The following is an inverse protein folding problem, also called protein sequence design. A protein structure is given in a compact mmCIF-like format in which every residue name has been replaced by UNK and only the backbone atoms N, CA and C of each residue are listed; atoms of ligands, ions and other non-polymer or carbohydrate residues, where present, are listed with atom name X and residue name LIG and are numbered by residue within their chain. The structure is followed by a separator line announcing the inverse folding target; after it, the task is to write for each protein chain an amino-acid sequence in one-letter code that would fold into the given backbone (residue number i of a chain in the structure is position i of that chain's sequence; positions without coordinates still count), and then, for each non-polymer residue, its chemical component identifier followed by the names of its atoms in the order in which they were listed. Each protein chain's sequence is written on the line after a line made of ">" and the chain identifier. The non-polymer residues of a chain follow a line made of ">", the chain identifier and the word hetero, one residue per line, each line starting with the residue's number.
data_IF_300047731969
#
_entry.id   IF_300047731969
#
_cell.length_a   1.000
_cell.length_b   1.000
_cell.length_c   1.000
_cell.angle_alpha   90.00
_cell.angle_beta   90.00
_cell.angle_gamma   90.00
#
_symmetry.space_group_name_H-M   'P 1'
#
loop_
_entity.id
_entity.type
_entity.pdbx_description
1 polymer ?
#
# COMPACT_ATOMS: atom_id res chain seq x y z
N UNK A 1 30.72 -0.91 -11.36
CA UNK A 1 29.76 -1.04 -10.44
C UNK A 1 29.07 -2.47 -10.63
N UNK A 2 29.63 -3.46 -9.14
CA UNK A 2 28.93 -4.51 -9.10
C UNK A 2 27.35 -4.81 -9.31
N UNK A 3 26.55 -5.52 -9.52
CA UNK A 3 25.18 -5.83 -9.82
C UNK A 3 24.32 -6.06 -7.81
N UNK A 4 24.99 -6.01 -7.12
CA UNK A 4 24.79 -5.95 -5.93
C UNK A 4 24.76 -4.54 -4.89
N UNK A 5 25.63 -3.86 -5.21
CA UNK A 5 26.41 -2.50 -4.89
C UNK A 5 24.90 -1.34 -5.61
N UNK A 6 24.53 -1.78 -6.79
CA UNK A 6 23.43 -0.92 -7.58
C UNK A 6 22.08 -1.50 -7.06
N UNK A 7 21.71 -2.76 -6.80
CA UNK A 7 20.52 -2.80 -6.10
C UNK A 7 20.45 -2.59 -4.77
N UNK A 8 22.27 -2.45 -3.70
CA UNK A 8 22.10 -1.61 -2.51
C UNK A 8 21.16 -0.22 -2.32
N UNK A 9 22.29 0.39 -3.46
CA UNK A 9 21.89 1.90 -3.93
C UNK A 9 20.80 1.96 -4.23
N UNK A 10 19.94 1.55 -5.30
CA UNK A 10 18.21 1.78 -5.28
C UNK A 10 17.79 1.31 -3.99
N UNK A 11 18.15 0.38 -3.53
CA UNK A 11 17.52 0.12 -1.89
C UNK A 11 17.02 1.29 -0.53
N UNK A 12 18.48 2.20 -1.12
CA UNK A 12 18.72 3.04 0.44
C UNK A 12 18.21 4.45 -0.63
N UNK A 13 17.92 4.59 -1.81
CA UNK A 13 17.10 5.80 -2.27
C UNK A 13 15.80 5.06 -2.51
N UNK A 14 15.03 4.67 -2.30
CA UNK A 14 13.91 3.85 -2.09
C UNK A 14 13.08 4.38 -0.74
N UNK A 15 14.51 3.77 0.20
CA UNK A 15 14.22 3.77 1.85
C UNK A 15 14.46 5.61 1.56
N UNK A 16 15.01 6.47 1.39
CA UNK A 16 15.01 7.86 1.76
C UNK A 16 13.61 8.58 0.90
N UNK A 17 13.13 8.14 -0.34
CA UNK A 17 12.24 8.33 -0.46
C UNK A 17 10.59 8.52 0.37
N UNK A 18 10.91 6.93 0.64
CA UNK A 18 9.57 6.60 1.83
C UNK A 18 9.94 6.90 3.15
N UNK A 19 10.43 7.58 3.78
CA UNK A 19 10.80 8.76 4.79
C UNK A 19 10.55 9.95 4.43
N UNK A 20 10.64 10.61 3.29
CA UNK A 20 10.82 11.53 3.09
C UNK A 20 8.71 11.84 2.69
N UNK A 21 8.48 11.10 2.46
CA UNK A 21 7.09 10.57 2.05
C UNK A 21 6.29 10.56 3.90
N UNK A 22 6.78 10.54 4.58
CA UNK A 22 5.99 10.34 5.93
C UNK A 22 5.70 8.44 5.82
N UNK A 23 6.27 7.35 4.84
CA UNK A 23 5.45 6.26 4.94
C UNK A 23 6.61 5.05 5.26
N UNK A 24 7.92 5.82 6.49
CA UNK A 24 8.84 4.91 7.12
C UNK A 24 8.26 4.31 8.68
N UNK A 25 7.27 4.88 8.85
CA UNK A 25 6.35 3.94 10.14
C UNK A 25 5.28 3.35 9.55
N UNK A 26 5.33 2.76 8.54
CA UNK A 26 4.42 1.37 8.19
C UNK A 26 5.78 0.63 7.91
N UNK A 27 5.34 -0.72 8.52
CA UNK A 27 5.51 -1.81 8.00
C UNK A 27 6.01 -2.77 6.34
N UNK A 28 6.50 -3.49 6.23
CA UNK A 28 6.56 -3.64 5.20
C UNK A 28 4.82 -4.07 4.43
N UNK A 29 4.53 -4.83 4.98
CA UNK A 29 2.85 -5.58 4.55
C UNK A 29 1.81 -4.21 4.63
N UNK A 30 1.99 -2.99 5.43
CA UNK A 30 0.98 -2.27 5.37
C UNK A 30 2.27 -1.09 3.97
N UNK A 31 3.02 -0.76 4.01
CA UNK A 31 3.80 -0.16 2.87
C UNK A 31 3.31 -0.55 1.15
N UNK A 32 3.17 -2.22 1.48
CA UNK A 32 2.69 -2.92 0.25
C UNK A 32 1.49 -3.18 -0.68
N UNK A 33 0.31 -3.01 0.46
CA UNK A 33 -1.00 -2.68 0.55
C UNK A 33 -1.14 -1.28 -0.04
N UNK A 34 -0.48 -0.22 0.46
CA UNK A 34 -0.74 0.63 0.31
C UNK A 34 -0.38 1.59 -1.04
N UNK A 35 1.27 0.70 -1.34
CA UNK A 35 1.52 1.17 -2.42
C UNK A 35 0.40 0.35 -3.87
N UNK A 36 0.00 -0.95 -3.43
CA UNK A 36 -1.08 -1.53 -4.30
C UNK A 36 -2.12 -0.50 -4.30
N UNK A 37 -2.73 -0.12 -3.27
CA UNK A 37 -4.20 0.36 -4.05
C UNK A 37 -3.76 2.02 -4.26
N UNK A 38 -2.43 2.55 -4.45
CA UNK A 38 -1.95 3.98 -4.70
C UNK A 38 -2.09 3.61 -6.24
N UNK A 39 -1.31 2.37 -6.74
CA UNK A 39 -1.09 2.04 -8.47
C UNK A 39 -2.40 1.22 -8.71
N UNK A 40 -4.08 1.04 -8.01
CA UNK A 40 -4.86 1.14 -8.22
C UNK A 40 -5.63 2.15 -8.90
N UNK A 41 -5.82 2.73 -7.88
CA UNK A 41 -6.55 3.93 -8.14
C UNK A 41 -6.02 4.94 -8.87
N UNK A 42 -6.89 5.55 -10.08
CA UNK A 42 -6.12 5.80 -11.20
C UNK A 42 -6.49 7.50 -10.62
N UNK A 43 -7.83 7.82 -10.36
CA UNK A 43 -8.15 9.25 -10.15
C UNK A 43 -8.60 9.33 -8.86
N UNK A 44 -8.73 10.61 -8.25
CA UNK A 44 -8.98 11.27 -6.71
C UNK A 44 -10.12 10.18 -6.53
N UNK A 45 -10.46 10.29 -4.98
CA UNK A 45 -11.78 9.22 -4.83
C UNK A 45 -11.87 8.03 -5.64
N UNK A 46 -10.77 7.70 -6.61
CA UNK A 46 -11.31 5.79 -6.99
C UNK A 46 -11.63 5.36 -5.82
N UNK A 47 -12.77 3.85 -6.04
CA UNK A 47 -13.68 3.03 -5.09
C UNK A 47 -12.78 1.70 -5.30
N UNK A 48 -11.75 1.25 -4.68
CA UNK A 48 -10.51 0.33 -5.07
C UNK A 48 -11.05 -0.68 -4.45
N UNK A 49 -11.75 -2.43 -4.43
CA UNK A 49 -12.21 -3.63 -3.54
C UNK A 49 -10.65 -3.88 -2.85
N UNK A 50 -10.91 -4.73 -2.14
CA UNK A 50 -10.34 -5.60 -0.74
C UNK A 50 -9.81 -6.23 -1.88
N UNK A 51 -10.46 -7.12 -2.76
CA UNK A 51 -10.50 -7.85 -3.78
C UNK A 51 -9.14 -7.37 -5.24
N UNK A 52 -9.24 -6.85 -5.73
CA UNK A 52 -8.65 -5.94 -6.54
C UNK A 52 -6.98 -6.00 -5.69
N UNK A 53 -6.94 -4.96 -4.58
CA UNK A 53 -5.32 -5.02 -3.84
C UNK A 53 -4.99 -6.52 -3.23
N UNK A 54 -5.65 -7.41 -3.12
CA UNK A 54 -5.53 -9.23 -2.57
C UNK A 54 -5.04 -9.74 -4.10
N UNK A 55 -5.06 -9.19 -5.50
CA UNK A 55 -4.77 -10.10 -6.76
C UNK A 55 -3.45 -9.11 -6.90
N UNK A 56 -2.98 -7.86 -6.14
CA UNK A 56 -1.79 -7.12 -6.60
C UNK A 56 -0.72 -7.64 -6.61
N UNK A 57 0.56 -7.73 -7.55
CA UNK A 57 1.60 -8.60 -7.12
C UNK A 57 2.35 -7.79 -5.93
N UNK A 58 2.01 -7.26 -5.26
CA UNK A 58 3.12 -6.61 -4.36
C UNK A 58 2.35 -7.46 -3.01
N UNK A 59 0.88 -8.03 -3.26
CA UNK A 59 -0.02 -8.32 -1.68
C UNK A 59 -0.06 -10.03 -1.97
N UNK A 60 -0.21 -10.18 -3.38
CA UNK A 60 -0.89 -11.41 -3.47
C UNK A 60 0.45 -12.81 -3.11
N UNK A 61 1.83 -12.52 -2.54
CA UNK A 61 2.30 -13.65 -1.36
C UNK A 61 1.67 -13.55 -0.46
N UNK A 62 1.13 -12.39 0.18
CA UNK A 62 0.47 -11.85 1.70
C UNK A 62 -0.11 -13.49 2.08
N UNK A 63 -0.20 -13.91 2.98
CA UNK A 63 -0.91 -14.61 4.08
C UNK A 63 -2.34 -13.76 4.26
N UNK A 64 -3.98 -14.48 4.12
CA UNK A 64 -4.74 -14.12 3.93
C UNK A 64 -4.59 -12.64 6.01
N UNK A 65 -4.06 -12.92 6.98
CA UNK A 65 -4.56 -12.86 8.07
C UNK A 65 -3.17 -11.42 8.02
N UNK A 66 -2.31 -11.73 7.51
CA UNK A 66 -1.48 -10.37 7.33
C UNK A 66 -1.97 -9.22 6.40
N UNK A 67 -2.70 -9.55 4.91
CA UNK A 67 -3.66 -8.70 4.44
C UNK A 67 -4.08 -7.85 5.36
N UNK A 68 -5.19 -8.26 5.94
CA UNK A 68 -6.34 -8.00 6.55
C UNK A 68 -5.83 -6.89 7.96
N UNK A 69 -4.53 -7.68 8.60
CA UNK A 69 -3.98 -6.69 9.56
C UNK A 69 -3.35 -5.39 8.67
N UNK A 70 -2.93 -5.66 7.59
CA UNK A 70 -2.39 -4.46 7.26
C UNK A 70 -3.30 -3.28 6.50
N UNK A 71 -3.97 -3.80 6.20
CA UNK A 71 -5.55 -3.00 5.40
C UNK A 71 -5.50 -2.59 6.76
N UNK A 72 -5.76 -3.03 7.60
CA UNK A 72 -7.09 -2.45 8.98
C UNK A 72 -5.80 -1.32 9.16
N UNK A 73 -4.87 -1.70 9.32
CA UNK A 73 -3.95 -0.64 10.09
C UNK A 73 -3.80 0.47 9.64
N UNK A 74 -3.87 0.46 7.87
CA UNK A 74 -3.75 1.79 7.02
C UNK A 74 -5.53 2.24 7.26
N UNK A 75 -6.44 1.60 7.19
CA UNK A 75 -7.58 2.57 7.67
C UNK A 75 -7.48 3.16 9.04
N UNK A 76 -6.93 2.64 10.22
CA UNK A 76 -6.76 3.23 11.32
C UNK A 76 -5.82 3.99 11.58
N UNK A 77 -4.52 4.60 10.74
CA UNK A 77 -3.75 5.26 10.47
C UNK A 77 -4.73 6.96 9.14
N UNK A 78 -5.37 6.40 9.21
CA UNK A 78 -6.57 7.00 8.18
C UNK A 78 -6.22 7.29 6.68
N UNK A 79 -5.08 6.49 6.06
CA UNK A 79 -4.17 6.79 5.03
C UNK A 79 -5.28 6.04 3.66
N UNK A 80 -6.23 5.27 4.52
CA UNK A 80 -7.59 4.15 3.38
C UNK A 80 -8.47 4.54 4.23
N UNK A 81 -9.72 4.88 3.48
CA UNK A 81 -11.05 4.88 4.44
C UNK A 81 -12.11 3.70 3.48
N UNK A 82 -12.78 3.29 4.19
CA UNK A 82 -13.81 2.68 3.60
C UNK A 82 -14.75 3.37 2.84
N UNK A 83 -15.38 2.94 1.28
CA UNK A 83 -15.86 3.97 0.21
C UNK A 83 -17.63 3.72 1.11
N UNK A 84 -18.23 5.27 1.38
CA UNK A 84 -19.77 5.53 1.94
C UNK A 84 -20.43 5.07 0.53
N UNK A 85 -21.45 4.39 0.93
CA UNK A 85 -22.68 3.96 -0.60
C UNK A 85 -21.93 2.99 -1.16
N UNK A 86 -21.04 2.72 -1.05
CA UNK A 86 -20.33 1.24 -1.78
C UNK A 86 -20.43 0.09 -1.37
N UNK A 87 -20.44 -1.18 -1.98
CA UNK A 87 -20.63 -2.54 -1.45
C UNK A 87 -19.52 -3.24 -0.59
N UNK A 88 -20.00 -3.69 0.02
CA UNK A 88 -19.00 -4.36 1.36
C UNK A 88 -17.68 -4.57 0.93
N UNK A 89 -16.35 -4.18 1.47
CA UNK A 89 -15.20 -4.31 1.20
C UNK A 89 -14.62 -3.33 0.31
N UNK A 90 -14.82 -2.27 -0.23
CA UNK A 90 -14.81 -1.49 -0.81
C UNK A 90 -13.97 -0.15 -0.21
N UNK A 91 -12.74 0.59 -0.18
CA UNK A 91 -11.84 1.24 0.10
C UNK A 91 -11.65 2.56 -0.87
N UNK A 92 -11.30 3.97 -0.35
CA UNK A 92 -10.80 5.11 -0.83
C UNK A 92 -9.32 5.35 -0.58
N UNK A 93 -8.59 6.04 -1.12
CA UNK A 93 -7.15 6.85 -0.48
C UNK A 93 -7.86 7.84 0.14
N UNK A 94 -6.75 8.20 1.07
CA UNK A 94 -7.03 9.68 1.85
C UNK A 94 -5.63 10.66 1.65
N UNK A 95 -5.17 9.98 1.24
CA UNK A 95 -3.41 10.36 1.11
C UNK A 95 -3.42 10.84 -0.55
N UNK A 96 -3.40 12.18 -0.96
CA UNK A 96 -2.48 12.42 -1.89
C UNK A 96 -1.82 13.82 -1.91
#
# INVERSE_FOLDING_TARGET
>A
MNKYQALSNLRSLLRSMERDLGLDDLSQAELDVFLAAQSIATLPEDVITSTEMRHHDLVAPFPPATYHRALRALVDRGLLKKAKGAKAKSYVLVAR
#
